data_IF_986475954226
#
_entry.id   IF_986475954226
#
_cell.length_a   1.000
_cell.length_b   1.000
_cell.length_c   1.000
_cell.angle_alpha   90.00
_cell.angle_beta   90.00
_cell.angle_gamma   90.00
#
_symmetry.space_group_name_H-M   'P 1'
#
loop_
_entity.id
_entity.type
_entity.pdbx_description
1 polymer ?
#
# COMPACT_ATOMS: atom_id res chain seq x y z
N UNK A 1 -4.87 7.35 -5.25
CA UNK A 1 -3.03 6.48 -6.10
C UNK A 1 -2.44 7.84 -6.46
N UNK A 2 -2.14 8.36 -7.80
CA UNK A 2 -1.55 9.04 -8.42
C UNK A 2 -0.40 10.23 -7.85
N UNK A 3 -1.45 11.06 -6.96
CA UNK A 3 -1.11 12.07 -5.82
C UNK A 3 -0.36 11.15 -4.66
N UNK A 4 -0.95 10.15 -3.85
CA UNK A 4 -0.37 9.46 -3.30
C UNK A 4 1.43 8.92 -3.16
N UNK A 5 1.33 8.46 -4.78
CA UNK A 5 2.43 8.58 -4.99
C UNK A 5 3.91 9.39 -5.55
N UNK A 6 3.01 10.31 -5.87
CA UNK A 6 3.95 11.43 -6.02
C UNK A 6 4.24 12.28 -4.17
N UNK A 7 3.77 12.22 -3.31
CA UNK A 7 3.52 12.51 -2.24
C UNK A 7 4.87 11.63 -1.68
N UNK A 8 4.40 10.43 -1.76
CA UNK A 8 5.50 9.11 -0.77
C UNK A 8 6.68 9.07 -1.55
N UNK A 9 7.03 9.07 -2.60
CA UNK A 9 8.15 9.58 -3.53
C UNK A 9 9.28 10.83 -2.95
N UNK A 10 8.34 11.81 -2.69
CA UNK A 10 8.82 13.18 -2.24
C UNK A 10 9.10 12.74 -0.45
N UNK A 11 8.50 12.12 -0.20
CA UNK A 11 8.75 11.60 1.50
C UNK A 11 9.62 11.36 1.98
N UNK A 12 10.10 9.84 0.74
CA UNK A 12 11.23 9.27 0.96
C UNK A 12 12.57 10.25 0.60
N UNK A 13 12.64 11.08 -0.41
CA UNK A 13 13.34 11.37 -0.76
C UNK A 13 14.24 12.74 0.36
N UNK A 14 12.96 13.33 1.04
CA UNK A 14 13.16 13.85 2.30
C UNK A 14 13.47 13.42 3.35
N UNK A 15 13.46 12.15 3.66
CA UNK A 15 13.84 11.19 4.76
C UNK A 15 15.54 10.76 4.29
N UNK A 16 15.90 10.10 3.38
CA UNK A 16 17.12 9.61 2.65
C UNK A 16 17.99 11.22 2.84
N UNK A 17 17.61 12.27 2.52
CA UNK A 17 18.52 13.92 1.99
C UNK A 17 18.17 14.35 3.98
N UNK A 18 17.44 14.25 4.40
CA UNK A 18 17.53 14.99 5.60
C UNK A 18 17.67 14.31 7.08
N UNK A 19 16.77 13.11 6.91
CA UNK A 19 17.17 12.36 8.49
C UNK A 19 17.98 11.39 8.41
N UNK A 20 18.70 11.32 7.24
CA UNK A 20 20.01 10.18 7.30
C UNK A 20 19.34 8.41 7.04
N UNK A 21 18.37 8.79 6.09
CA UNK A 21 17.61 7.15 5.57
C UNK A 21 18.16 6.99 4.30
N UNK A 22 17.92 5.35 4.71
CA UNK A 22 18.75 5.03 3.07
C UNK A 22 17.06 4.00 2.79
N UNK A 23 16.13 4.33 1.65
CA UNK A 23 14.72 3.83 1.58
C UNK A 23 14.78 4.17 -0.37
N UNK A 24 14.16 2.93 -0.79
CA UNK A 24 13.91 3.24 -1.98
C UNK A 24 12.88 4.25 -2.81
N UNK A 25 13.08 5.12 -2.81
CA UNK A 25 11.99 6.10 -3.42
C UNK A 25 10.73 5.99 -4.62
N UNK A 26 11.74 5.08 -5.29
CA UNK A 26 10.75 4.75 -6.49
C UNK A 26 9.82 3.37 -5.93
N UNK A 27 10.47 2.66 -5.49
CA UNK A 27 9.59 1.19 -4.86
C UNK A 27 8.10 2.36 -3.86
N UNK A 28 8.68 2.78 -3.34
CA UNK A 28 7.56 3.48 -2.22
C UNK A 28 6.95 4.20 -3.46
N UNK A 29 6.92 4.86 -4.42
CA UNK A 29 6.27 5.23 -5.52
C UNK A 29 5.32 4.08 -6.00
N UNK A 30 5.99 3.16 -6.54
CA UNK A 30 4.82 2.12 -7.14
C UNK A 30 3.92 0.91 -5.68
N UNK A 31 4.27 1.15 -4.82
CA UNK A 31 3.41 0.62 -3.67
C UNK A 31 2.57 1.57 -3.37
N UNK A 32 2.96 2.70 -3.63
CA UNK A 32 1.28 3.71 -3.21
C UNK A 32 0.69 3.92 -4.92
N UNK A 33 1.14 3.79 -5.70
CA UNK A 33 0.14 3.22 -6.76
C UNK A 33 -0.75 2.70 -6.78
N UNK A 34 -0.30 1.13 -6.45
CA UNK A 34 -1.47 0.07 -6.37
C UNK A 34 -2.05 -0.05 -4.91
N UNK A 35 -1.70 0.91 -3.80
CA UNK A 35 -2.32 1.07 -2.38
C UNK A 35 -3.81 0.77 -2.11
N UNK A 36 -5.00 1.32 -3.29
CA UNK A 36 -6.13 1.24 -2.74
C UNK A 36 -6.78 -0.20 -4.07
N UNK A 37 -5.49 -0.59 -4.46
CA UNK A 37 -6.27 -1.20 -5.63
C UNK A 37 -7.43 -2.58 -5.02
N UNK A 38 -6.97 -3.02 -4.15
CA UNK A 38 -8.54 -4.59 -3.02
C UNK A 38 -9.95 -3.35 -3.24
N UNK A 39 -9.90 -1.68 -2.96
CA UNK A 39 -11.16 -0.99 -2.89
C UNK A 39 -12.28 -1.09 -4.00
N UNK A 40 -11.61 -2.04 -5.54
CA UNK A 40 -12.22 -2.37 -6.77
C UNK A 40 -13.15 -3.47 -6.62
N UNK A 41 -12.54 -4.14 -5.48
CA UNK A 41 -13.80 -5.12 -5.06
C UNK A 41 -14.28 -4.74 -3.68
N UNK A 42 -13.85 -4.68 -2.75
CA UNK A 42 -14.37 -3.98 -1.24
C UNK A 42 -15.03 -2.68 -1.04
N UNK A 43 -14.95 -1.78 -2.24
CA UNK A 43 -15.08 -0.39 -2.12
C UNK A 43 -14.31 0.32 -0.98
N UNK A 44 -14.47 1.56 -1.66
CA UNK A 44 -13.72 2.72 -0.56
C UNK A 44 -14.96 2.29 0.69
N UNK A 45 -13.72 2.41 2.02
CA UNK A 45 -14.60 2.62 3.53
C UNK A 45 -13.64 3.34 4.05
N UNK A 46 -14.86 4.37 4.49
CA UNK A 46 -14.13 5.64 5.36
C UNK A 46 -13.57 4.98 6.54
N UNK A 47 -11.97 5.99 6.87
CA UNK A 47 -11.62 5.48 7.66
C UNK A 47 -11.70 5.35 8.94
N UNK A 48 -12.76 6.35 9.56
CA UNK A 48 -13.59 5.65 10.86
C UNK A 48 -14.41 4.70 11.20
N UNK A 49 -14.67 3.97 10.25
CA UNK A 49 -15.77 2.70 10.13
C UNK A 49 -14.03 2.08 10.41
N UNK A 50 -13.67 1.81 9.22
CA UNK A 50 -12.12 1.24 9.17
C UNK A 50 -11.74 0.84 10.66
N UNK A 51 -11.39 1.83 11.97
CA UNK A 51 -10.59 1.90 12.92
C UNK A 51 -11.53 2.34 13.88
N UNK A 52 -12.94 1.30 14.06
CA UNK A 52 -13.77 1.68 14.72
C UNK A 52 -13.67 0.71 16.09
N UNK A 53 -13.64 -0.57 15.59
CA UNK A 53 -13.50 -1.13 17.20
C UNK A 53 -12.11 -2.32 16.66
N UNK A 54 -11.40 -3.26 17.43
CA UNK A 54 -10.60 -3.80 16.58
C UNK A 54 -11.11 -5.19 16.04
N UNK A 55 -12.68 -5.90 16.01
CA UNK A 55 -13.09 -6.64 16.13
C UNK A 55 -13.57 -6.09 14.13
N UNK A 56 -13.67 -5.33 13.70
CA UNK A 56 -14.31 -4.91 12.60
C UNK A 56 -13.29 -4.25 11.73
N UNK A 57 -11.97 -3.98 12.64
CA UNK A 57 -10.57 -3.62 11.90
C UNK A 57 -9.86 -4.95 11.58
N UNK A 58 -9.85 -5.85 12.04
CA UNK A 58 -9.73 -7.45 11.95
C UNK A 58 -10.35 -7.72 10.80
N UNK A 59 -11.92 -7.96 10.77
CA UNK A 59 -12.71 -8.46 9.33
C UNK A 59 -12.29 -7.51 8.13
N UNK A 60 -11.98 -6.21 8.01
CA UNK A 60 -11.56 -5.53 7.09
C UNK A 60 -10.00 -6.12 6.58
N UNK A 61 -9.67 -6.23 7.12
CA UNK A 61 -8.04 -6.86 6.59
C UNK A 61 -8.08 -8.14 6.46
N UNK A 62 -9.24 -9.01 6.82
CA UNK A 62 -9.53 -10.29 6.05
C UNK A 62 -10.16 -10.51 4.85
N UNK A 63 -11.17 -8.99 4.52
CA UNK A 63 -12.09 -8.75 3.59
C UNK A 63 -10.88 -8.47 2.49
N UNK A 64 -9.75 -7.28 2.74
CA UNK A 64 -8.41 -6.89 2.17
C UNK A 64 -7.99 -7.93 1.69
N UNK A 65 -7.37 -8.46 2.37
CA UNK A 65 -6.50 -9.65 2.20
C UNK A 65 -7.23 -10.84 1.00
N UNK A 66 -8.49 -11.33 1.01
CA UNK A 66 -9.00 -11.81 0.43
C UNK A 66 -9.08 -11.08 -1.10
N UNK A 67 -9.54 -10.17 -1.32
CA UNK A 67 -9.41 -9.18 -1.98
C UNK A 67 -8.09 -8.71 -2.84
N UNK A 68 -7.32 -8.44 -1.95
CA UNK A 68 -5.38 -9.16 -2.67
C UNK A 68 -5.21 -10.14 -3.27
N UNK A 69 -5.91 -11.25 -3.20
CA UNK A 69 -5.30 -12.77 -3.59
C UNK A 69 -6.12 -12.80 -4.67
N UNK A 70 -7.84 -12.41 -4.91
CA UNK A 70 -8.66 -12.23 -5.75
C UNK A 70 -7.84 -11.87 -7.30
N UNK A 71 -7.28 -10.63 -6.54
CA UNK A 71 -7.23 -9.71 -7.78
C UNK A 71 -5.39 -10.31 -8.34
N UNK A 72 -4.80 -10.76 -7.43
CA UNK A 72 -3.53 -11.77 -7.94
C UNK A 72 -3.21 -12.60 -8.87
N UNK A 73 -4.71 -13.62 -8.84
CA UNK A 73 -5.03 -14.78 -9.07
C UNK A 73 -5.61 -14.39 -10.61
N UNK A 74 -6.09 -13.25 -10.91
CA UNK A 74 -6.45 -12.84 -12.14
C UNK A 74 -5.23 -12.76 -13.00
N UNK A 75 -4.00 -12.57 -12.63
CA UNK A 75 -2.77 -12.73 -13.33
C UNK A 75 -2.62 -13.87 -14.20
N UNK A 76 -1.87 -13.50 -15.32
CA UNK A 76 -0.84 -15.41 -15.66
C UNK A 76 -0.16 -15.52 -14.40
N UNK A 77 0.69 -16.79 -14.70
CA UNK A 77 0.91 -17.20 -13.58
C UNK A 77 2.68 -16.72 -13.35
N UNK A 78 3.19 -15.96 -14.39
CA UNK A 78 4.73 -15.87 -14.56
C UNK A 78 4.50 -14.31 -13.84
N UNK A 79 3.50 -13.59 -13.88
CA UNK A 79 3.58 -12.41 -13.20
C UNK A 79 2.70 -12.41 -11.47
N UNK A 80 2.21 -13.45 -11.25
CA UNK A 80 1.86 -13.59 -9.84
C UNK A 80 2.37 -12.63 -8.76
N UNK A 81 3.87 -13.27 -8.88
CA UNK A 81 4.96 -12.73 -7.59
C UNK A 81 5.47 -11.43 -8.05
N UNK A 82 5.41 -11.18 -8.55
CA UNK A 82 6.00 -9.28 -8.96
C UNK A 82 4.72 -8.85 -8.25
N UNK A 83 3.29 -8.86 -8.86
CA UNK A 83 2.57 -7.85 -8.43
C UNK A 83 2.12 -8.42 -7.18
N UNK A 84 1.89 -9.29 -6.32
CA UNK A 84 1.68 -10.11 -5.51
C UNK A 84 2.35 -9.34 -4.25
N UNK A 85 3.92 -8.80 -4.57
CA UNK A 85 4.83 -8.26 -3.64
C UNK A 85 4.22 -6.68 -3.61
N UNK A 86 3.90 -6.22 -4.44
CA UNK A 86 3.06 -4.72 -4.52
C UNK A 86 1.94 -4.80 -3.79
N UNK A 87 0.89 -5.50 -4.35
CA UNK A 87 -0.43 -5.50 -4.45
C UNK A 87 -0.54 -5.26 -1.90
N UNK A 88 0.21 -6.54 -2.01
CA UNK A 88 0.62 -7.09 -0.47
C UNK A 88 1.60 -6.05 0.34
N UNK A 89 1.94 -5.17 0.29
CA UNK A 89 3.27 -4.45 0.52
C UNK A 89 4.24 -5.89 1.02
N UNK A 90 4.28 -6.99 0.89
CA UNK A 90 5.56 -7.72 1.33
C UNK A 90 6.45 -7.99 0.64
N UNK A 91 7.38 -7.52 -0.50
CA UNK A 91 8.47 -7.45 -0.80
C UNK A 91 9.48 -7.36 0.35
N UNK A 92 10.81 -7.33 -0.06
CA UNK A 92 11.62 -7.10 0.76
C UNK A 92 11.51 -5.65 1.51
N UNK A 93 11.75 -5.32 2.59
CA UNK A 93 12.18 -3.90 2.72
C UNK A 93 11.04 -3.01 2.65
N UNK A 94 9.53 -3.60 2.18
CA UNK A 94 8.17 -2.59 1.87
C UNK A 94 7.67 -2.58 3.11
N UNK A 95 8.15 -3.06 4.35
CA UNK A 95 7.57 -2.85 5.56
C UNK A 95 7.92 -1.20 5.87
N UNK A 96 9.73 -1.08 5.55
CA UNK A 96 10.24 0.30 6.44
C UNK A 96 9.30 1.41 5.39
N UNK A 97 8.28 0.79 4.18
CA UNK A 97 7.95 2.09 3.04
C UNK A 97 6.65 2.23 3.44
N UNK A 98 6.05 1.63 4.00
CA UNK A 98 4.36 1.53 5.12
C UNK A 98 4.21 2.94 5.16
N UNK A 99 4.85 3.01 6.18
CA UNK A 99 4.95 4.45 6.61
C UNK A 99 4.66 5.99 6.15
N UNK A 100 5.39 5.51 5.10
CA UNK A 100 5.69 7.21 4.35
C UNK A 100 4.40 6.59 3.22
N UNK A 101 4.03 5.24 2.53
CA UNK A 101 2.48 5.61 1.77
C UNK A 101 1.34 5.45 2.79
N UNK A 102 1.49 5.79 4.04
CA UNK A 102 0.12 5.91 5.19
C UNK A 102 0.34 7.29 5.03
N UNK A 103 1.31 7.84 4.74
CA UNK A 103 1.26 9.50 5.41
C UNK A 103 1.38 10.26 3.98
N UNK A 104 0.97 9.81 3.22
CA UNK A 104 1.28 10.43 1.55
C UNK A 104 -0.32 9.83 1.27
N UNK A 105 -0.95 9.18 1.51
CA UNK A 105 -2.70 8.89 1.77
C UNK A 105 -3.32 10.17 2.56
N UNK A 106 -3.03 10.62 3.95
CA UNK A 106 -3.48 10.83 4.59
C UNK A 106 -3.30 12.67 3.96
N UNK A 107 -2.39 12.90 2.99
CA UNK A 107 -1.93 14.60 2.56
C UNK A 107 -2.48 14.23 1.72
N UNK A 108 -3.50 13.58 0.93
CA UNK A 108 -3.92 13.76 -0.52
C UNK A 108 -5.07 14.09 -0.05
#
# INVERSE_FOLDING_TARGET
SLQVAMIAHCLVLIHNKRFGGNLDPERAAILAVFHDTTEIITGDMPTPIKYYNSKIKNAYRDIEENAADQLVNMLPDDFRDDINSIIKMNGSGDEQLRPFVKAADKLS
#
